data_IF_768901735985
#
_entry.id   IF_768901735985
#
_cell.length_a   1.000
_cell.length_b   1.000
_cell.length_c   1.000
_cell.angle_alpha   90.00
_cell.angle_beta   90.00
_cell.angle_gamma   90.00
#
_symmetry.space_group_name_H-M   'P 1'
#
loop_
_entity.id
_entity.type
_entity.pdbx_description
1 polymer ?
#
# COMPACT_ATOMS: atom_id res chain seq x y z
N UNK A 1 -17.95 2.44 -1.69
CA UNK A 1 -17.18 3.57 -2.53
C UNK A 1 -17.74 4.91 -1.58
N UNK A 2 -17.29 5.56 -0.36
CA UNK A 2 -17.70 6.73 0.00
C UNK A 2 -17.45 7.68 -0.91
N UNK A 3 -17.31 8.21 -2.15
CA UNK A 3 -17.36 9.16 -3.01
C UNK A 3 -17.02 10.43 -2.45
N UNK A 4 -17.80 10.59 -1.26
CA UNK A 4 -17.48 12.17 -0.26
C UNK A 4 -15.79 12.01 -0.11
N UNK A 5 -15.69 11.02 0.88
CA UNK A 5 -14.29 11.14 1.32
C UNK A 5 -13.24 11.70 0.10
N UNK A 6 -13.20 10.61 -0.65
CA UNK A 6 -12.50 10.91 -2.05
C UNK A 6 -12.70 12.47 -2.51
N UNK A 7 -13.71 13.25 -2.23
CA UNK A 7 -14.13 14.48 -3.19
C UNK A 7 -13.43 15.58 -2.03
N UNK A 8 -13.71 15.42 -0.56
CA UNK A 8 -13.21 16.06 0.92
C UNK A 8 -11.34 16.29 0.36
N UNK A 9 -10.77 14.98 0.18
CA UNK A 9 -9.28 14.99 0.02
C UNK A 9 -8.96 15.62 -1.58
N UNK A 10 -9.62 15.31 -2.81
CA UNK A 10 -9.10 16.30 -3.76
C UNK A 10 -9.69 17.68 -3.44
N UNK A 11 -10.74 18.47 -2.79
CA UNK A 11 -10.98 19.67 -2.49
C UNK A 11 -10.14 20.28 -1.72
N UNK A 12 -9.47 19.54 -0.71
CA UNK A 12 -8.15 19.99 0.04
C UNK A 12 -7.09 20.23 -0.96
N UNK A 13 -6.54 19.41 -1.90
CA UNK A 13 -5.10 19.66 -2.29
C UNK A 13 -5.75 20.77 -3.66
N UNK A 14 -6.62 20.91 -3.99
CA UNK A 14 -7.06 22.20 -4.82
C UNK A 14 -7.35 23.45 -3.72
N UNK A 15 -7.85 23.40 -2.92
CA UNK A 15 -7.39 24.02 -1.74
C UNK A 15 -6.14 25.00 -1.87
N UNK A 16 -5.27 24.08 -1.12
CA UNK A 16 -3.26 24.30 -1.37
C UNK A 16 -3.12 24.75 -2.52
N UNK A 17 -3.86 24.69 -3.60
CA UNK A 17 -3.31 25.25 -4.81
C UNK A 17 -4.40 26.76 -5.50
N UNK A 18 -5.04 26.79 -4.23
CA UNK A 18 -5.91 28.37 -4.20
C UNK A 18 -7.20 28.33 -5.52
N UNK A 19 -6.70 27.20 -5.68
CA UNK A 19 -8.54 27.06 -6.67
C UNK A 19 -9.30 26.29 -6.16
N UNK A 20 -10.68 26.80 -7.06
CA UNK A 20 -12.21 26.65 -6.47
C UNK A 20 -12.05 25.20 -6.37
N UNK A 21 -13.05 24.52 -5.52
CA UNK A 21 -12.85 23.48 -5.55
C UNK A 21 -14.19 22.65 -6.54
N UNK A 22 -14.61 21.52 -6.78
CA UNK A 22 -15.05 20.65 -7.27
C UNK A 22 -16.41 20.58 -6.66
N UNK A 23 -17.66 20.16 -7.44
CA UNK A 23 -18.97 19.69 -6.73
C UNK A 23 -18.73 18.26 -7.04
N UNK A 24 -17.99 17.77 -7.76
CA UNK A 24 -18.52 16.37 -8.02
C UNK A 24 -17.48 15.50 -9.09
N UNK A 25 -16.77 14.44 -8.58
CA UNK A 25 -15.45 14.24 -9.52
C UNK A 25 -15.43 13.66 -10.89
N UNK A 26 -16.84 13.83 -11.09
CA UNK A 26 -17.63 13.23 -12.31
C UNK A 26 -18.23 14.77 -13.34
N UNK A 27 -18.15 15.54 -12.32
CA UNK A 27 -18.76 17.11 -12.90
C UNK A 27 -17.52 17.21 -14.78
N UNK A 28 -18.44 17.81 -15.54
CA UNK A 28 -17.97 17.63 -16.84
C UNK A 28 -17.01 19.55 -17.37
N UNK A 29 -16.25 19.28 -16.16
CA UNK A 29 -15.45 20.32 -15.96
C UNK A 29 -13.62 19.54 -16.44
N UNK A 30 -13.13 20.73 -17.13
CA UNK A 30 -11.92 20.29 -17.41
C UNK A 30 -10.61 20.11 -16.23
N UNK A 31 -11.05 20.87 -15.23
CA UNK A 31 -10.34 20.28 -13.88
C UNK A 31 -11.18 19.07 -13.45
N UNK A 32 -11.84 18.84 -13.34
CA UNK A 32 -12.24 17.30 -12.53
C UNK A 32 -11.88 16.50 -13.36
N UNK A 33 -12.16 16.29 -15.25
CA UNK A 33 -11.72 15.18 -15.61
C UNK A 33 -10.47 14.93 -15.45
N UNK A 34 -8.90 16.31 -15.38
CA UNK A 34 -7.89 16.14 -14.84
C UNK A 34 -7.44 15.72 -13.46
N UNK A 35 -7.70 15.60 -12.40
CA UNK A 35 -7.96 15.39 -11.21
C UNK A 35 -8.41 13.70 -11.08
N UNK A 36 -9.50 13.62 -11.80
CA UNK A 36 -10.08 12.05 -12.59
C UNK A 36 -8.71 11.00 -12.69
N UNK A 37 -8.30 11.88 -13.74
CA UNK A 37 -6.70 11.25 -14.15
C UNK A 37 -5.79 11.28 -13.40
N UNK A 38 -5.39 11.94 -12.77
CA UNK A 38 -4.26 12.38 -11.95
C UNK A 38 -4.31 10.97 -10.65
N UNK A 39 -5.25 11.51 -10.09
CA UNK A 39 -5.73 10.90 -8.60
C UNK A 39 -5.20 9.39 -8.11
N UNK A 40 -6.24 8.44 -9.41
CA UNK A 40 -5.70 6.99 -9.23
C UNK A 40 -4.01 6.74 -9.39
N UNK A 41 -3.46 7.34 -10.04
CA UNK A 41 -2.14 7.31 -10.60
C UNK A 41 -1.26 8.03 -8.70
N UNK A 42 -1.55 9.08 -8.51
CA UNK A 42 -0.78 9.23 -7.07
C UNK A 42 -1.03 8.19 -6.20
N UNK A 43 -2.40 8.03 -5.72
CA UNK A 43 -3.19 7.11 -4.84
C UNK A 43 -2.16 5.63 -5.01
N UNK A 44 -2.39 4.89 -6.24
CA UNK A 44 -1.25 3.90 -6.41
C UNK A 44 0.28 3.95 -5.89
N UNK A 45 1.01 4.85 -6.47
CA UNK A 45 2.51 5.34 -6.35
C UNK A 45 2.20 5.68 -4.51
N UNK A 46 1.20 5.68 -3.90
CA UNK A 46 1.19 5.97 -2.24
C UNK A 46 0.91 5.09 -1.63
N UNK A 47 0.14 3.79 -2.33
CA UNK A 47 -0.03 2.95 -1.36
C UNK A 47 1.18 1.82 -1.99
N UNK A 48 2.05 1.97 -3.12
CA UNK A 48 2.89 1.06 -3.59
C UNK A 48 4.01 1.65 -3.07
N UNK A 49 4.53 2.15 -2.36
CA UNK A 49 5.69 2.77 -1.59
C UNK A 49 6.06 2.44 -0.64
N UNK A 50 5.04 1.68 0.35
CA UNK A 50 5.53 1.41 1.32
C UNK A 50 4.31 -0.16 1.90
N UNK A 51 4.83 -0.88 2.51
CA UNK A 51 3.73 -2.26 2.72
C UNK A 51 3.18 -1.69 4.08
N UNK A 52 1.92 -0.72 3.95
CA UNK A 52 0.98 -0.65 4.78
C UNK A 52 0.86 -1.56 6.02
N UNK A 53 0.64 -1.41 7.16
CA UNK A 53 0.43 -1.82 8.06
C UNK A 53 -0.88 -2.33 8.65
N UNK A 54 -1.75 -0.72 8.04
CA UNK A 54 -2.89 -0.52 8.05
C UNK A 54 -3.69 -0.86 7.16
N UNK A 55 -3.00 -1.34 5.80
CA UNK A 55 -3.72 -1.28 4.96
C UNK A 55 -3.84 -2.93 4.23
N UNK A 56 -2.85 -3.74 5.41
CA UNK A 56 -2.94 -5.44 5.03
C UNK A 56 -3.89 -6.29 5.42
N UNK A 57 -4.15 -7.51 4.32
CA UNK A 57 -5.13 -8.05 4.74
C UNK A 57 -4.37 -9.41 4.64
N UNK A 58 -4.56 -10.34 5.37
CA UNK A 58 -4.21 -12.21 5.02
C UNK A 58 -5.77 -12.48 4.32
N UNK A 59 -5.81 -13.33 3.26
CA UNK A 59 -6.90 -14.35 2.93
C UNK A 59 -6.00 -15.60 2.21
N UNK A 60 -7.11 -16.88 2.60
CA UNK A 60 -7.01 -17.79 2.34
C UNK A 60 -6.81 -17.80 0.69
N UNK A 61 -5.99 -18.57 0.02
CA UNK A 61 -5.94 -18.44 -1.32
C UNK A 61 -6.76 -19.42 -2.11
N UNK A 62 -7.63 -19.07 -3.29
CA UNK A 62 -7.96 -20.32 -3.66
C UNK A 62 -7.15 -21.29 -4.58
N UNK A 63 -7.54 -22.20 -4.65
CA UNK A 63 -6.49 -23.31 -5.61
C UNK A 63 -7.21 -23.37 -7.08
N UNK A 64 -6.03 -23.18 -8.22
CA UNK A 64 -6.90 -23.16 -9.09
C UNK A 64 -6.69 -24.89 -9.49
N UNK A 65 -7.79 -25.32 -10.42
CA UNK A 65 -7.54 -26.49 -11.50
C UNK A 65 -6.85 -27.15 -11.87
N UNK A 66 -6.26 -26.21 -12.81
CA UNK A 66 -5.02 -26.44 -13.55
C UNK A 66 -4.13 -26.73 -13.01
N UNK A 67 -2.88 -28.00 -13.16
CA UNK A 67 -1.73 -28.10 -12.39
C UNK A 67 -1.13 -26.62 -13.33
N UNK A 68 -0.10 -26.68 -12.85
CA UNK A 68 1.23 -25.34 -13.30
C UNK A 68 2.14 -26.34 -13.94
N UNK A 69 2.53 -25.70 -15.26
CA UNK A 69 3.92 -26.34 -15.53
C UNK A 69 4.85 -26.17 -14.72
N UNK A 70 5.31 -25.52 -13.93
CA UNK A 70 6.44 -24.55 -12.80
C UNK A 70 6.79 -25.75 -12.36
N UNK A 71 6.75 -26.90 -12.37
CA UNK A 71 7.35 -28.07 -11.49
C UNK A 71 6.54 -27.75 -10.09
N UNK A 72 5.57 -26.90 -9.42
CA UNK A 72 5.15 -27.12 -8.49
C UNK A 72 3.62 -27.85 -8.72
N UNK A 73 2.75 -28.33 -7.09
CA UNK A 73 1.79 -29.48 -7.07
C UNK A 73 1.04 -28.77 -7.09
N UNK A 74 0.81 -27.29 -6.84
CA UNK A 74 -0.40 -26.76 -7.14
C UNK A 74 -0.34 -25.12 -7.47
N UNK A 75 -1.10 -24.23 -8.15
CA UNK A 75 -1.33 -22.87 -8.13
C UNK A 75 -2.77 -22.42 -7.42
N UNK A 76 -1.95 -20.73 -7.11
CA UNK A 76 -3.41 -20.65 -6.01
C UNK A 76 -3.50 -19.09 -7.03
N UNK A 77 -5.24 -18.29 -7.19
CA UNK A 77 -4.66 -17.26 -7.41
C UNK A 77 -5.03 -15.87 -6.24
N UNK A 78 -4.28 -15.15 -6.95
CA UNK A 78 -4.03 -14.12 -5.82
C UNK A 78 -5.29 -12.83 -6.07
N UNK A 79 -5.30 -12.11 -4.85
CA UNK A 79 -6.62 -11.10 -5.32
C UNK A 79 -6.27 -10.43 -6.40
N UNK A 80 -7.23 -9.64 -7.14
CA UNK A 80 -7.15 -8.92 -8.28
C UNK A 80 -6.95 -7.23 -7.66
N UNK A 81 -7.67 -7.18 -6.20
CA UNK A 81 -6.99 -5.57 -5.27
C UNK A 81 -6.34 -5.55 -4.57
N UNK A 82 -4.65 -6.23 -4.70
CA UNK A 82 -3.51 -6.54 -4.31
C UNK A 82 -2.70 -5.15 -4.78
N UNK A 83 -2.19 -4.90 -3.69
CA UNK A 83 -1.05 -3.79 -4.30
C UNK A 83 0.55 -4.31 -4.23
N UNK A 84 1.24 -4.66 -5.38
CA UNK A 84 2.08 -5.06 -5.40
C UNK A 84 2.68 -6.80 -4.92
N UNK A 85 3.27 -7.36 -4.57
CA UNK A 85 3.84 -8.72 -4.05
C UNK A 85 3.32 -8.54 -2.87
N UNK A 86 2.63 -10.15 -2.34
CA UNK A 86 2.21 -10.98 -0.83
C UNK A 86 3.36 -10.56 0.00
N UNK A 87 3.11 -9.89 1.36
CA UNK A 87 3.87 -9.11 2.09
C UNK A 87 4.71 -10.46 2.81
N UNK A 88 3.48 -11.38 2.79
CA UNK A 88 3.45 -12.68 3.29
C UNK A 88 2.88 -14.13 2.91
N UNK A 89 3.85 -14.92 2.55
CA UNK A 89 2.89 -16.66 2.38
C UNK A 89 3.33 -17.18 3.93
N UNK A 90 1.93 -18.04 3.88
CA UNK A 90 2.26 -19.02 4.77
C UNK A 90 1.11 -20.21 5.00
N UNK A 91 1.72 -21.94 5.17
CA UNK A 91 0.73 -22.74 5.09
C UNK A 91 -0.03 -23.27 5.90
N UNK A 92 -0.01 -21.90 6.98
CA UNK A 92 -0.61 -22.36 8.78
C UNK A 92 -0.80 -21.02 9.14
N UNK A 93 -2.32 -20.05 9.35
CA UNK A 93 -2.37 -18.81 9.75
C UNK A 93 -1.89 -18.74 11.20
N UNK A 94 -2.19 -19.63 11.85
CA UNK A 94 -1.99 -20.07 13.67
C UNK A 94 -0.53 -19.99 14.06
N UNK A 95 0.26 -20.29 13.08
CA UNK A 95 1.62 -20.36 13.26
C UNK A 95 2.46 -19.04 12.11
N UNK A 96 2.28 -17.87 12.69
CA UNK A 96 2.68 -16.47 12.02
C UNK A 96 4.57 -16.71 12.05
N UNK A 97 4.65 -17.09 13.04
CA UNK A 97 6.32 -17.29 12.92
C UNK A 97 6.84 -18.20 11.59
N UNK A 98 6.34 -18.65 10.99
CA UNK A 98 6.78 -19.76 10.33
C UNK A 98 6.48 -19.63 9.01
N UNK A 99 6.76 -18.26 8.41
CA UNK A 99 6.29 -18.25 6.67
C UNK A 99 6.66 -19.51 5.60
N UNK A 100 5.73 -19.42 5.10
CA UNK A 100 5.86 -20.48 3.84
C UNK A 100 7.19 -19.81 2.79
N UNK A 101 8.27 -20.82 3.01
CA UNK A 101 9.27 -19.87 1.91
C UNK A 101 9.64 -20.71 0.59
N UNK A 102 9.29 -22.03 0.50
CA UNK A 102 9.21 -22.75 -0.93
C UNK A 102 7.61 -22.48 -1.90
N UNK A 103 7.88 -21.09 -2.29
CA UNK A 103 6.69 -20.71 -3.30
C UNK A 103 7.27 -19.97 -4.28
N UNK A 104 6.74 -20.16 -5.44
CA UNK A 104 7.32 -19.23 -7.01
C UNK A 104 5.86 -18.18 -7.31
N UNK A 105 6.14 -16.87 -7.22
CA UNK A 105 5.10 -16.04 -7.94
C UNK A 105 5.57 -15.95 -9.54
N UNK A 106 4.38 -16.01 -10.20
CA UNK A 106 4.48 -15.88 -11.59
C UNK A 106 2.44 -15.39 -11.95
N UNK A 107 2.82 -14.31 -12.30
CA UNK A 107 2.01 -13.16 -13.00
C UNK A 107 0.64 -12.60 -11.74
N UNK A 108 -0.25 -13.49 -12.13
CA UNK A 108 -1.33 -13.43 -10.78
C UNK A 108 -1.89 -14.67 -10.11
N UNK A 109 -0.37 -15.59 -10.13
CA UNK A 109 -0.86 -17.02 -9.47
C UNK A 109 0.79 -17.18 -8.62
N UNK A 110 0.08 -17.62 -7.09
CA UNK A 110 1.45 -17.87 -6.59
C UNK A 110 1.09 -19.93 -6.45
N UNK A 111 2.31 -20.57 -6.97
CA UNK A 111 2.97 -21.51 -7.03
C UNK A 111 3.30 -22.53 -5.84
N UNK A 112 2.59 -23.11 -4.99
CA UNK A 112 3.23 -24.14 -3.92
C UNK A 112 2.97 -25.48 -4.01
N UNK A 113 3.56 -26.39 -2.88
CA UNK A 113 3.54 -27.32 -3.07
C UNK A 113 2.44 -27.93 -1.84
N UNK A 114 2.03 -26.81 -1.28
CA UNK A 114 0.85 -26.84 -0.21
C UNK A 114 -0.11 -27.32 -0.06
N UNK A 115 -1.19 -28.01 0.57
CA UNK A 115 -2.34 -28.06 0.15
C UNK A 115 -3.65 -26.90 0.38
N UNK A 116 -3.08 -25.58 1.35
CA UNK A 116 -3.73 -24.52 1.77
C UNK A 116 -2.98 -23.52 2.00
N UNK A 117 -2.83 -22.49 1.09
CA UNK A 117 -2.05 -21.13 1.74
C UNK A 117 -2.76 -20.30 1.62
N UNK A 118 -2.12 -19.06 2.80
CA UNK A 118 -2.67 -17.81 3.28
C UNK A 118 -1.43 -16.77 2.67
N UNK A 119 -1.77 -15.54 2.53
CA UNK A 119 -1.22 -14.92 1.66
C UNK A 119 -1.51 -13.46 2.78
N UNK A 120 -0.47 -12.73 2.93
CA UNK A 120 -1.22 -11.64 3.34
C UNK A 120 -0.52 -10.21 2.55
N UNK A 121 -1.49 -9.75 2.03
CA UNK A 121 -1.31 -8.36 1.24
C UNK A 121 -1.60 -7.20 1.49
N UNK A 122 -0.76 -6.09 1.04
CA UNK A 122 -1.50 -4.59 0.89
C UNK A 122 -3.06 -4.44 -0.12
N UNK A 123 -3.95 -4.01 0.05
CA UNK A 123 -5.19 -3.58 -0.93
C UNK A 123 -5.43 -2.34 -0.65
N UNK A 124 -5.77 -1.37 -1.93
CA UNK A 124 -6.42 -0.17 -1.94
C UNK A 124 -7.62 -0.23 -0.92
N UNK A 125 -7.63 0.60 0.10
CA UNK A 125 -8.72 0.89 1.18
C UNK A 125 -9.23 2.52 0.99
N UNK A 126 -10.10 2.40 1.36
CA UNK A 126 -11.21 3.78 1.13
C UNK A 126 -10.65 4.75 1.60
N UNK A 127 -10.79 6.21 1.35
CA UNK A 127 -10.10 7.20 1.98
C UNK A 127 -10.74 7.65 3.58
N UNK A 128 -11.81 6.96 4.12
CA UNK A 128 -11.75 6.78 5.26
C UNK A 128 -11.02 6.22 6.78
N UNK A 129 -10.54 5.17 5.65
CA UNK A 129 -9.57 3.67 6.59
C UNK A 129 -8.24 5.05 6.68
N UNK A 130 -8.04 5.64 5.69
CA UNK A 130 -6.70 6.38 6.12
C UNK A 130 -6.10 6.68 6.81
N UNK A 131 -5.05 6.77 7.81
CA UNK A 131 -4.34 7.37 8.93
C UNK A 131 -4.19 8.67 8.16
N UNK A 132 -4.67 10.00 9.13
CA UNK A 132 -4.55 11.04 9.13
C UNK A 132 -3.37 12.25 8.44
N UNK A 133 -1.87 11.15 9.11
CA UNK A 133 -0.98 11.57 8.01
C UNK A 133 -0.59 11.35 6.59
N UNK A 134 -1.02 9.98 6.54
CA UNK A 134 -1.15 9.14 4.96
C UNK A 134 -2.00 10.03 4.46
N UNK A 135 -3.16 10.88 4.59
CA UNK A 135 -4.09 11.76 4.17
C UNK A 135 -3.35 12.71 3.61
N UNK A 136 -2.89 13.40 4.31
CA UNK A 136 -2.10 14.87 4.52
C UNK A 136 -1.17 14.32 3.59
N UNK A 137 -0.27 13.33 3.59
CA UNK A 137 0.93 13.21 2.35
C UNK A 137 0.07 12.87 1.03
N UNK A 138 -1.01 12.21 1.06
CA UNK A 138 -1.48 12.18 -0.73
C UNK A 138 -1.93 13.87 -0.84
N UNK A 139 -2.86 14.17 0.45
CA UNK A 139 -3.25 15.87 -0.33
C UNK A 139 -2.25 16.65 -0.45
N UNK A 140 -1.50 16.77 -0.23
CA UNK A 140 0.18 17.46 -0.57
C UNK A 140 0.13 16.64 -1.84
N UNK A 141 0.58 15.56 -2.26
CA UNK A 141 1.45 14.71 -3.60
C UNK A 141 0.34 15.18 -4.49
N UNK A 142 -1.32 14.98 -4.51
CA UNK A 142 -1.84 15.25 -5.37
C UNK A 142 -1.70 16.95 -5.75
N UNK A 143 -1.58 17.91 -4.79
CA UNK A 143 -1.36 19.18 -5.34
C UNK A 143 -0.24 19.55 -6.07
N UNK A 144 0.61 18.52 -5.87
CA UNK A 144 1.97 19.06 -6.67
C UNK A 144 2.04 18.25 -8.08
N UNK A 145 1.23 17.27 -8.12
CA UNK A 145 1.24 16.80 -9.28
C UNK A 145 -0.09 17.53 -10.32
N UNK A 146 -0.94 18.24 -9.29
CA UNK A 146 -1.71 19.25 -9.90
C UNK A 146 -1.73 20.61 -9.78
N UNK A 147 -0.31 20.77 -9.78
CA UNK A 147 0.43 22.04 -10.00
C UNK A 147 0.73 22.89 -11.27
N UNK A 148 1.32 22.12 -11.78
CA UNK A 148 1.71 22.30 -13.27
C UNK A 148 0.58 22.59 -14.28
N UNK A 149 -0.52 21.74 -14.15
CA UNK A 149 -1.36 21.66 -15.01
C UNK A 149 -2.52 22.54 -14.51
N UNK A 150 -2.93 23.12 -13.75
CA UNK A 150 -3.86 24.29 -12.88
C UNK A 150 -3.20 25.79 -12.82
N UNK A 151 -2.34 25.83 -12.27
CA UNK A 151 -1.23 27.47 -11.69
C UNK A 151 -0.34 27.57 -13.42
N UNK A 152 0.27 26.29 -13.51
CA UNK A 152 1.57 26.65 -14.55
C UNK A 152 2.84 26.72 -13.93
N UNK A 153 3.16 26.97 -12.56
CA UNK A 153 3.73 27.03 -11.54
C UNK A 153 4.61 25.64 -11.28
N UNK A 154 6.11 25.36 -12.00
CA UNK A 154 6.68 24.32 -11.83
C UNK A 154 7.26 24.63 -10.06
N UNK A 155 7.78 25.50 -9.93
CA UNK A 155 7.92 25.84 -8.92
C UNK A 155 7.60 25.50 -7.54
N UNK A 156 6.20 25.80 -7.45
CA UNK A 156 4.80 25.52 -6.33
C UNK A 156 5.16 24.12 -6.47
N UNK A 157 5.05 23.38 -8.09
CA UNK A 157 4.93 21.86 -7.81
C UNK A 157 6.38 21.03 -7.28
N UNK A 158 7.52 21.71 -7.68
CA UNK A 158 8.52 21.06 -6.87
C UNK A 158 8.75 21.14 -5.05
N UNK A 159 8.24 22.39 -4.80
CA UNK A 159 7.86 22.83 -3.41
C UNK A 159 6.97 21.57 -2.37
N UNK A 160 5.69 21.69 -3.17
CA UNK A 160 4.78 20.36 -3.17
C UNK A 160 5.34 18.99 -2.84
N UNK A 161 6.03 18.68 -3.81
CA UNK A 161 6.74 17.41 -4.17
C UNK A 161 7.39 16.78 -3.37
N UNK A 162 8.55 17.96 -2.72
CA UNK A 162 9.51 17.45 -1.52
C UNK A 162 8.69 17.78 -0.57
N UNK A 163 7.47 18.41 -0.07
CA UNK A 163 7.11 18.07 1.16
C UNK A 163 6.11 17.04 1.43
N UNK A 164 5.64 16.72 0.05
CA UNK A 164 4.99 15.13 0.22
C UNK A 164 6.10 13.71 0.28
N UNK A 165 6.93 14.05 -0.49
CA UNK A 165 8.25 12.82 -0.67
C UNK A 165 9.02 12.86 -0.46
N UNK A 166 9.67 13.81 0.20
CA UNK A 166 10.96 14.63 0.96
C UNK A 166 11.67 15.16 -0.31
N UNK A 167 12.95 15.33 -0.14
CA UNK A 167 14.17 15.54 -0.69
C UNK A 167 14.54 14.85 -1.55
N UNK A 168 15.47 14.83 -2.96
CA UNK A 168 15.67 14.13 -3.89
C UNK A 168 16.97 13.06 -3.20
N UNK A 169 17.56 13.61 -2.24
CA UNK A 169 18.92 13.01 -1.04
C UNK A 169 18.40 12.02 -0.32
N UNK A 170 16.53 11.93 -0.11
CA UNK A 170 16.40 11.45 0.68
C UNK A 170 15.21 9.94 0.07
N UNK A 171 15.53 9.87 -1.17
CA UNK A 171 15.07 8.29 -1.83
C UNK A 171 13.70 8.36 -1.64
N UNK A 172 13.08 9.58 -1.82
CA UNK A 172 11.22 9.15 -1.93
C UNK A 172 10.85 8.70 -0.47
N UNK A 173 11.32 8.75 0.45
CA UNK A 173 11.28 8.44 1.71
C UNK A 173 10.83 9.62 2.68
N UNK A 174 11.26 10.78 2.43
CA UNK A 174 11.70 11.81 3.08
C UNK A 174 10.17 12.73 3.46
N UNK A 175 9.56 13.59 3.81
CA UNK A 175 8.40 14.68 4.05
C UNK A 175 7.60 13.95 4.88
N UNK A 176 6.16 13.76 4.31
CA UNK A 176 5.25 13.71 4.95
C UNK A 176 4.79 12.16 4.60
N UNK A 177 5.04 11.99 3.32
CA UNK A 177 5.24 10.54 3.51
C UNK A 177 5.75 9.36 4.36
N UNK A 178 7.23 10.02 4.12
CA UNK A 178 8.43 9.24 4.86
C UNK A 178 8.26 9.41 6.67
N UNK A 179 7.59 10.80 7.35
CA UNK A 179 6.82 10.14 8.47
C UNK A 179 5.31 9.31 8.68
N UNK A 180 4.94 8.82 7.55
CA UNK A 180 4.06 8.16 7.74
C UNK A 180 4.28 6.43 7.60
N UNK A 181 5.15 6.62 6.90
CA UNK A 181 5.84 4.94 6.89
C UNK A 181 6.77 4.70 8.27
N UNK A 182 7.17 5.81 8.85
CA UNK A 182 8.22 6.05 10.40
C UNK A 182 7.00 5.78 11.26
N UNK A 183 5.76 6.13 11.58
CA UNK A 183 4.84 5.49 12.17
C UNK A 183 3.67 4.63 12.13
N UNK A 184 3.68 4.67 10.73
CA UNK A 184 3.17 2.77 10.20
C UNK A 184 4.38 1.79 10.94
N UNK A 185 5.15 1.80 10.58
CA UNK A 185 6.60 1.20 11.28
C UNK A 185 6.54 0.72 13.01
N UNK A 186 6.37 2.05 13.57
CA UNK A 186 6.91 1.48 14.71
C UNK A 186 5.33 1.80 15.64
N UNK A 187 4.18 1.85 14.58
CA UNK A 187 2.71 0.72 15.44
C UNK A 187 2.62 -0.59 15.59
N UNK A 188 3.98 -1.13 14.67
CA UNK A 188 3.64 -2.68 15.22
C UNK A 188 4.68 -3.12 15.95
N UNK A 189 3.96 -3.90 17.46
CA UNK A 189 5.03 -4.18 18.37
C UNK A 189 5.98 -5.00 17.74
N UNK A 190 7.40 -4.92 17.52
CA UNK A 190 8.11 -6.23 17.11
C UNK A 190 7.79 -7.30 17.43
N UNK A 191 7.23 -7.89 16.49
CA UNK A 191 7.48 -9.49 16.41
C UNK A 191 8.53 -10.37 17.28
N UNK A 192 8.41 -10.38 18.61
CA UNK A 192 9.12 -11.05 20.11
C UNK A 192 9.69 -11.95 19.48
N UNK A 193 10.86 -12.49 18.26
CA UNK A 193 11.58 -13.23 18.03
C UNK A 193 12.25 -13.66 19.02
N UNK A 194 12.07 -12.93 20.24
CA UNK A 194 12.50 -13.46 22.02
C UNK A 194 10.99 -14.34 22.71
N UNK A 195 10.56 -14.34 21.72
CA UNK A 195 9.21 -15.56 22.79
C UNK A 195 9.76 -17.24 22.60
N UNK A 196 10.19 -17.81 21.65
CA UNK A 196 10.82 -18.67 21.03
C UNK A 196 11.93 -18.45 20.37
N UNK A 197 13.33 -18.19 21.07
CA UNK A 197 14.61 -18.19 20.57
C UNK A 197 15.26 -19.82 20.73
N UNK A 198 15.23 -20.15 19.45
CA UNK A 198 15.50 -22.00 19.42
C UNK A 198 16.89 -22.00 20.10
N UNK A 199 18.19 -20.97 20.13
CA UNK A 199 18.91 -21.26 21.23
C UNK A 199 18.32 -21.33 22.93
N UNK A 200 17.94 -20.89 23.20
CA UNK A 200 17.20 -20.77 24.46
C UNK A 200 15.96 -21.41 24.77
N UNK A 201 15.47 -22.17 23.59
CA UNK A 201 14.60 -23.43 23.73
C UNK A 201 15.34 -25.02 24.11
N UNK A 202 16.56 -24.57 23.42
CA UNK A 202 18.00 -26.09 23.49
C UNK A 202 18.70 -25.40 24.78
N UNK A 203 18.50 -24.77 25.14
CA UNK A 203 18.92 -24.76 26.31
C UNK A 203 18.18 -25.24 27.98
N UNK A 204 17.07 -25.01 27.59
CA UNK A 204 15.71 -25.66 28.45
C UNK A 204 15.44 -26.75 28.65
N UNK A 205 15.48 -27.53 27.11
CA UNK A 205 15.36 -29.10 26.98
C UNK A 205 16.29 -30.10 26.92
N UNK A 206 16.78 -29.53 28.43
CA UNK A 206 17.24 -31.67 28.77
C UNK A 206 17.02 -31.71 30.54
N UNK A 207 15.69 -32.35 30.75
CA UNK A 207 15.28 -33.07 31.78
C UNK A 207 13.96 -34.34 31.50
#
# INVERSE_FOLDING_TARGET
>A
MSTQDTLKTVNEALARLGSAPIAALDEETPKAAKVAQIYPTVVGAAFACHRWNWARRTARLDRLAVTPETGWRYAYALPGDRIGEPVKVMSNPRAPDYPLRAFALEGDELHADELAVWATFVRSVEPEQWPALFRAAIVVALAADLAVPLTHDVTLKQQLAQDAWGTPSEGGRGGLMGRAMAVDASAQPGSTVLARDPLTDAWHGAY
#
